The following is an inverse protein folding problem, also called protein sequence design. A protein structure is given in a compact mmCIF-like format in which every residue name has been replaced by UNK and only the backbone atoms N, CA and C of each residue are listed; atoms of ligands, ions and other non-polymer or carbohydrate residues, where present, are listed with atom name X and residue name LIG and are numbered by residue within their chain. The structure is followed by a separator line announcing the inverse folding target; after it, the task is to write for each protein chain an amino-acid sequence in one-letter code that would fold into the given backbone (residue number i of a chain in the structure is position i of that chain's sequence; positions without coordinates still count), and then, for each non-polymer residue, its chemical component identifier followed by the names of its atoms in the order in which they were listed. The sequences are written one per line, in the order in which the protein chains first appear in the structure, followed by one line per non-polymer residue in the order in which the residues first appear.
data_IF_856762537474
#
_entry.id   IF_856762537474
#
_cell.length_a   1.000
_cell.length_b   1.000
_cell.length_c   1.000
_cell.angle_alpha   90.00
_cell.angle_beta   90.00
_cell.angle_gamma   90.00
#
_symmetry.space_group_name_H-M   'P 1'
#
loop_
_entity.id
_entity.type
_entity.pdbx_description
1 polymer ?
#
# COMPACT_ATOMS: atom_id res chain seq x y z
N UNK A 1 -15.55 -3.80 0.41
CA UNK A 1 -14.08 -3.49 0.64
C UNK A 1 -13.63 -3.76 2.06
N UNK A 2 -12.21 -3.85 2.51
CA UNK A 2 -11.80 -3.61 3.62
C UNK A 2 -11.71 -2.36 4.07
N UNK A 3 -11.93 -1.97 5.40
CA UNK A 3 -11.59 -0.21 5.81
C UNK A 3 -10.10 -0.43 5.80
N UNK A 4 -9.54 -1.59 5.51
CA UNK A 4 -7.57 -1.13 5.41
C UNK A 4 -7.38 -1.08 4.62
N UNK A 5 -8.27 -1.40 3.38
CA UNK A 5 -7.71 -1.44 1.90
C UNK A 5 -8.10 -0.23 1.46
N UNK A 6 -9.44 0.48 2.06
CA UNK A 6 -9.79 1.88 1.74
C UNK A 6 -8.69 2.68 2.30
N UNK A 7 -7.97 2.68 3.19
CA UNK A 7 -7.51 3.76 4.09
C UNK A 7 -6.10 3.41 3.44
N UNK A 8 -5.58 2.38 2.57
CA UNK A 8 -4.48 2.35 1.80
C UNK A 8 -4.37 2.77 0.39
N UNK A 9 -5.47 2.57 -0.19
CA UNK A 9 -6.25 3.51 -1.39
C UNK A 9 -6.16 4.53 -1.43
N UNK A 10 -6.68 4.95 -0.19
CA UNK A 10 -6.79 7.05 -0.04
C UNK A 10 -5.27 7.47 -0.05
N UNK A 11 -4.78 6.85 0.69
CA UNK A 11 -2.87 7.73 0.91
C UNK A 11 -2.10 7.19 -0.15
N UNK A 12 -2.57 5.76 -0.63
CA UNK A 12 -1.28 5.82 -2.13
C UNK A 12 -2.35 6.77 -3.26
N UNK A 13 -3.44 6.84 -3.11
CA UNK A 13 -3.94 8.27 -4.16
C UNK A 13 -3.41 9.49 -3.86
N UNK A 14 -3.63 9.63 -2.52
CA UNK A 14 -3.10 11.35 -2.15
C UNK A 14 -1.59 11.40 -2.49
N UNK A 15 -0.48 10.56 -2.52
CA UNK A 15 0.91 10.59 -2.81
C UNK A 15 0.81 10.79 -4.19
N UNK A 16 -0.01 10.30 -5.05
CA UNK A 16 0.14 10.02 -6.27
C UNK A 16 1.72 10.13 -6.77
N UNK A 17 2.24 9.33 -6.81
CA UNK A 17 3.63 9.02 -6.59
C UNK A 17 3.80 7.39 -6.21
N UNK A 18 4.81 6.73 -6.97
CA UNK A 18 5.57 5.64 -6.08
C UNK A 18 5.72 4.97 -4.74
N UNK A 19 4.88 4.69 -3.92
CA UNK A 19 4.93 3.89 -2.54
C UNK A 19 5.45 2.92 -2.32
N UNK A 20 5.98 2.66 -1.29
CA UNK A 20 6.97 1.65 -0.87
C UNK A 20 6.43 0.86 0.12
N UNK A 21 5.98 -0.46 0.15
CA UNK A 21 5.73 -1.16 1.62
C UNK A 21 6.07 -0.06 3.28
N UNK A 22 7.08 -0.53 3.11
CA UNK A 22 7.95 0.50 4.11
C UNK A 22 6.96 2.01 4.35
N UNK A 23 7.23 2.78 3.40
CA UNK A 23 6.32 4.45 3.56
C UNK A 23 4.86 3.31 3.84
N UNK A 24 3.77 2.97 3.29
CA UNK A 24 2.66 2.72 3.84
C UNK A 24 2.41 2.70 5.09
N UNK A 25 3.35 1.12 5.76
CA UNK A 25 3.32 0.96 6.67
C UNK A 25 3.91 2.07 7.95
N UNK A 26 4.79 2.55 7.62
CA UNK A 26 5.28 3.70 8.45
C UNK A 26 4.20 4.83 8.96
N UNK A 27 3.64 5.02 7.47
CA UNK A 27 2.33 6.33 8.20
C UNK A 27 1.06 5.17 8.64
N UNK A 28 0.65 4.13 8.02
CA UNK A 28 -0.12 3.57 8.73
C UNK A 28 -0.20 3.19 10.23
N UNK A 29 0.75 3.32 11.12
CA UNK A 29 1.57 2.56 12.30
C UNK A 29 1.40 3.77 12.81
N UNK A 30 1.35 5.47 12.52
CA UNK A 30 0.68 6.48 13.11
C UNK A 30 -0.03 6.48 13.20
N UNK A 31 -1.35 5.77 12.46
CA UNK A 31 -3.50 6.23 12.83
C UNK A 31 -3.09 5.25 13.85
N UNK A 32 -2.91 3.69 13.18
CA UNK A 32 -3.21 2.38 13.69
C UNK A 32 -1.96 1.66 14.04
N UNK A 33 -2.05 0.98 14.98
CA UNK A 33 -0.33 0.23 15.43
C UNK A 33 -1.07 -1.42 14.52
N UNK A 34 -0.37 -1.43 13.36
CA UNK A 34 -0.91 -2.88 12.68
C UNK A 34 0.32 -3.50 11.96
N UNK A 35 0.43 -5.43 12.08
CA UNK A 35 1.25 -5.75 11.42
C UNK A 35 2.06 -5.63 10.19
N UNK A 36 3.17 -6.12 10.12
CA UNK A 36 4.05 -5.73 9.10
C UNK A 36 3.51 -6.63 8.00
N UNK A 37 2.75 -7.98 8.11
CA UNK A 37 2.03 -9.19 7.06
C UNK A 37 1.16 -8.28 6.56
N UNK A 38 0.08 -8.10 7.36
CA UNK A 38 -1.33 -7.23 7.10
C UNK A 38 -1.14 -6.09 6.28
N UNK A 39 -0.12 -5.51 6.64
CA UNK A 39 0.45 -4.33 5.49
C UNK A 39 0.37 -5.56 4.17
N UNK A 40 1.46 -6.14 4.12
CA UNK A 40 1.91 -7.16 2.68
C UNK A 40 0.78 -7.14 2.36
N UNK A 41 -0.27 -8.01 3.27
CA UNK A 41 -1.57 -9.42 2.37
C UNK A 41 -1.93 -8.28 2.27
N UNK A 42 -2.58 -7.06 2.65
CA UNK A 42 -3.44 -6.22 1.78
C UNK A 42 -3.03 -5.03 0.65
N UNK A 43 -1.95 -4.97 0.46
CA UNK A 43 -0.69 -4.45 -0.71
C UNK A 43 -0.89 -5.32 -1.92
N UNK A 44 -1.16 -6.54 -1.28
CA UNK A 44 -0.73 -7.63 -2.68
C UNK A 44 -2.53 -7.93 -2.87
N UNK A 45 -3.30 -7.70 -2.18
CA UNK A 45 -5.16 -7.81 -2.25
C UNK A 45 -5.17 -6.72 -3.33
N UNK A 46 -4.47 -4.98 -3.19
CA UNK A 46 -4.47 -4.37 -3.90
C UNK A 46 -3.61 -4.68 -5.98
N UNK A 47 -2.71 -5.36 -5.25
CA UNK A 47 -1.47 -5.52 -6.58
C UNK A 47 -2.57 -6.48 -7.44
N UNK A 48 -3.09 -8.01 -6.39
CA UNK A 48 -4.06 -8.83 -7.42
C UNK A 48 -5.08 -8.19 -8.10
N UNK A 49 -5.86 -6.93 -7.76
CA UNK A 49 -6.83 -6.32 -8.11
C UNK A 49 -6.64 -5.52 -9.24
N UNK A 50 -5.13 -5.06 -9.14
CA UNK A 50 -4.39 -4.21 -10.35
C UNK A 50 -4.63 -2.81 -10.24
N UNK A 51 -4.99 -2.46 -8.58
CA UNK A 51 -4.86 -1.10 -8.54
C UNK A 51 -3.08 -0.40 -8.36
N UNK A 52 -2.38 -1.58 -8.19
CA UNK A 52 -1.11 -0.75 -7.77
C UNK A 52 -0.09 -1.96 -9.32
N UNK A 53 0.84 -1.05 -9.80
CA UNK A 53 1.70 -1.73 -10.93
C UNK A 53 3.44 -1.77 -9.78
N UNK A 54 4.13 -3.01 -9.55
CA UNK A 54 5.22 -3.04 -9.72
C UNK A 54 5.73 -2.98 -10.72
N UNK A 55 6.70 -1.73 -10.68
CA UNK A 55 7.52 -1.67 -12.15
C UNK A 55 8.96 -2.68 -11.68
N UNK A 56 9.05 -3.71 -12.57
CA UNK A 56 9.86 -4.48 -12.59
C UNK A 56 11.18 -4.17 -13.41
N UNK A 57 12.10 -3.86 -11.61
CA UNK A 57 13.40 -3.53 -12.47
C UNK A 57 13.65 -2.26 -10.52
N UNK A 58 12.89 -1.96 -10.26
CA UNK A 58 13.24 -1.16 -9.02
C UNK A 58 12.27 -1.09 -7.54
N UNK A 59 12.63 -1.51 -6.48
CA UNK A 59 11.24 -1.54 -5.15
C UNK A 59 10.12 -0.29 -5.51
N UNK A 60 10.17 0.69 -6.51
CA UNK A 60 8.93 1.44 -6.40
C UNK A 60 7.82 0.89 -7.20
N UNK A 61 6.48 1.04 -6.61
CA UNK A 61 5.06 0.73 -7.23
C UNK A 61 4.53 2.24 -7.59
N UNK A 62 4.16 2.23 -9.09
CA UNK A 62 3.63 3.38 -9.58
C UNK A 62 2.29 3.16 -9.96
N UNK A 63 1.76 3.88 -9.16
CA UNK A 63 0.31 3.65 -10.62
C UNK A 63 -0.28 4.23 -11.91
#
# INVERSE_FOLDING_TARGET
MGELEDAVMSRVWKWNRPVTVREVLEDLQKERSIAYTTVMTVLDNLHQKGWVRRKAGRPCLSI
#
